data_IF_601239756234
#
_entry.id   IF_601239756234
#
_cell.length_a   1.000
_cell.length_b   1.000
_cell.length_c   1.000
_cell.angle_alpha   90.00
_cell.angle_beta   90.00
_cell.angle_gamma   90.00
#
_symmetry.space_group_name_H-M   'P 1'
#
loop_
_entity.id
_entity.type
_entity.pdbx_description
1 polymer ?
#
# COMPACT_ATOMS: atom_id res chain seq x y z
N UNK A 1 -8.07 -18.49 74.84
CA UNK A 1 -8.87 -17.60 74.03
C UNK A 1 -7.55 -17.05 72.80
N UNK A 2 -7.83 -17.65 71.63
CA UNK A 2 -6.95 -18.00 70.78
C UNK A 2 -7.00 -16.70 69.82
N UNK A 3 -7.02 -16.06 69.18
CA UNK A 3 -7.45 -14.83 68.65
C UNK A 3 -6.75 -15.64 67.17
N UNK A 4 -7.56 -15.47 66.09
CA UNK A 4 -7.73 -15.84 65.39
C UNK A 4 -7.09 -14.59 64.00
N UNK A 5 -6.10 -14.16 64.07
CA UNK A 5 -5.90 -13.32 62.96
C UNK A 5 -5.45 -13.39 61.06
N UNK A 6 -6.58 -13.31 60.94
CA UNK A 6 -6.78 -13.72 59.05
C UNK A 6 -6.25 -12.58 58.53
N UNK A 7 -5.11 -12.64 57.52
CA UNK A 7 -4.41 -11.91 57.32
C UNK A 7 -5.34 -12.27 55.77
N UNK A 8 -6.02 -11.26 55.23
CA UNK A 8 -6.54 -11.21 54.00
C UNK A 8 -5.86 -10.99 52.84
N UNK A 9 -4.88 -11.61 52.03
CA UNK A 9 -4.15 -10.86 51.07
C UNK A 9 -4.26 -10.81 50.06
N UNK A 10 -4.87 -9.51 49.50
CA UNK A 10 -5.36 -8.47 48.44
C UNK A 10 -4.34 -9.08 47.63
N UNK A 11 -4.59 -9.90 46.44
CA UNK A 11 -3.47 -10.40 45.13
C UNK A 11 -3.79 -8.61 44.13
N UNK A 12 -3.13 -8.28 43.82
CA UNK A 12 -3.53 -6.95 42.89
C UNK A 12 -2.94 -7.22 41.77
N UNK A 13 -3.98 -7.64 40.74
CA UNK A 13 -3.03 -8.28 39.20
C UNK A 13 -3.38 -7.09 38.36
N UNK A 14 -2.25 -6.86 38.16
CA UNK A 14 -1.93 -5.62 36.99
C UNK A 14 -3.19 -5.98 35.80
N UNK A 15 -3.87 -5.18 35.77
CA UNK A 15 -4.55 -5.49 34.13
C UNK A 15 -3.52 -4.68 33.22
N UNK A 16 -2.95 -5.52 32.55
CA UNK A 16 -2.00 -5.17 31.68
C UNK A 16 -2.52 -4.61 30.14
N UNK A 17 -3.01 -3.39 30.10
CA UNK A 17 -3.62 -3.41 28.80
C UNK A 17 -2.24 -3.38 27.87
N UNK A 18 -2.13 -4.50 26.98
CA UNK A 18 -1.42 -4.65 25.69
C UNK A 18 -1.93 -3.67 24.65
N UNK A 19 -2.10 -2.76 24.52
CA UNK A 19 -2.29 -2.16 22.94
C UNK A 19 -1.39 -3.08 21.84
N UNK A 20 -2.43 -4.13 21.70
CA UNK A 20 -2.16 -4.74 20.59
C UNK A 20 -2.08 -3.24 19.32
N UNK A 21 -1.13 -3.18 18.91
CA UNK A 21 -0.98 -2.59 17.71
C UNK A 21 -1.30 -3.59 16.50
N UNK A 22 -2.46 -3.23 16.19
CA UNK A 22 -2.76 -3.87 14.73
C UNK A 22 -1.28 -3.54 13.89
N UNK A 23 -0.55 -4.36 13.62
CA UNK A 23 0.66 -4.80 12.60
C UNK A 23 -0.39 -4.44 11.41
N UNK A 24 0.34 -3.12 10.67
CA UNK A 24 -0.41 -3.69 9.15
C UNK A 24 0.29 -4.41 8.34
N UNK A 25 -0.44 -5.32 8.37
CA UNK A 25 0.48 -6.54 7.50
C UNK A 25 1.50 -6.08 6.03
N UNK A 26 2.30 -6.76 6.00
CA UNK A 26 3.15 -6.16 4.89
C UNK A 26 2.19 -6.71 3.67
N UNK A 27 3.02 -5.23 3.31
CA UNK A 27 1.97 -5.33 1.59
C UNK A 27 3.28 -4.94 0.73
N UNK A 28 2.90 -5.24 -0.52
CA UNK A 28 3.63 -5.20 -2.15
C UNK A 28 2.79 -4.33 -2.59
N UNK A 29 3.56 -3.60 -3.60
CA UNK A 29 2.74 -2.54 -4.27
C UNK A 29 4.08 -2.22 -5.67
N UNK A 30 3.47 -2.94 -6.99
CA UNK A 30 3.99 -3.23 -8.07
C UNK A 30 3.28 -1.81 -8.78
N UNK A 31 4.73 -1.01 -9.43
CA UNK A 31 4.27 0.40 -10.15
C UNK A 31 4.67 0.50 -11.49
N UNK A 32 3.74 0.31 -12.53
CA UNK A 32 4.37 0.63 -13.73
C UNK A 32 4.16 2.49 -14.29
N UNK A 33 5.56 2.91 -14.93
CA UNK A 33 5.71 3.74 -15.25
C UNK A 33 6.62 4.13 -16.02
N UNK A 34 7.48 5.38 -16.66
CA UNK A 34 7.84 5.74 -17.62
C UNK A 34 9.11 6.64 -17.21
N UNK A 35 8.78 6.83 -15.81
CA UNK A 35 9.92 7.46 -15.16
C UNK A 35 11.15 6.81 -15.26
N UNK A 36 12.15 6.78 -16.43
CA UNK A 36 13.37 5.80 -16.40
C UNK A 36 14.66 7.06 -16.11
N UNK A 37 14.59 8.28 -16.08
CA UNK A 37 15.89 8.71 -15.99
C UNK A 37 15.34 10.29 -15.05
N UNK A 38 17.12 10.92 -14.94
CA UNK A 38 16.87 12.39 -14.27
C UNK A 38 15.92 12.52 -13.31
N UNK A 39 15.31 13.56 -13.22
CA UNK A 39 14.34 14.20 -11.89
C UNK A 39 12.80 13.31 -12.24
N UNK A 40 12.74 12.91 -13.29
CA UNK A 40 11.55 11.84 -13.06
C UNK A 40 11.60 10.85 -11.96
N UNK A 41 13.00 10.30 -12.80
CA UNK A 41 13.28 8.95 -11.67
C UNK A 41 13.50 9.50 -10.21
N UNK A 42 14.15 10.47 -9.99
CA UNK A 42 14.69 11.02 -8.39
C UNK A 42 12.88 11.13 -8.16
N UNK A 43 12.26 11.24 -8.35
CA UNK A 43 10.53 11.70 -7.41
C UNK A 43 9.91 10.20 -7.40
N UNK A 44 9.62 9.46 -8.68
CA UNK A 44 9.21 8.06 -8.38
C UNK A 44 10.22 7.35 -7.08
N UNK A 45 11.44 7.31 -6.98
CA UNK A 45 12.04 6.65 -6.15
C UNK A 45 11.75 7.37 -4.62
N UNK A 46 11.13 8.84 -4.20
CA UNK A 46 10.91 8.90 -3.26
C UNK A 46 9.26 8.37 -2.78
N UNK A 47 8.56 7.92 -3.52
CA UNK A 47 7.77 7.37 -3.33
C UNK A 47 7.70 6.10 -2.74
N UNK A 48 8.54 5.09 -3.18
CA UNK A 48 8.95 3.77 -3.06
C UNK A 48 9.95 3.64 -1.38
N UNK A 49 10.59 4.84 -1.15
CA UNK A 49 11.38 5.01 0.34
C UNK A 49 10.31 5.54 0.75
N UNK A 50 9.46 6.29 0.42
CA UNK A 50 8.59 6.61 1.68
C UNK A 50 7.35 5.15 1.88
N UNK A 51 6.93 4.41 1.16
CA UNK A 51 6.38 3.23 0.96
C UNK A 51 6.98 1.90 1.94
N UNK A 52 8.23 1.55 1.41
CA UNK A 52 9.25 0.88 1.92
C UNK A 52 9.88 1.72 3.39
N UNK A 53 9.42 2.74 4.16
CA UNK A 53 10.03 3.32 5.36
C UNK A 53 8.56 2.68 6.20
N UNK A 54 7.61 2.39 5.69
CA UNK A 54 6.19 1.66 6.23
C UNK A 54 6.38 0.10 6.58
N UNK A 55 7.84 -0.04 6.21
CA UNK A 55 8.22 -1.59 6.02
C UNK A 55 7.02 -2.74 5.23
N UNK A 56 6.50 -2.07 4.21
CA UNK A 56 6.70 -2.73 2.97
C UNK A 56 7.13 -2.61 1.72
N UNK A 57 6.90 -3.67 0.53
CA UNK A 57 7.75 -3.47 -0.41
C UNK A 57 7.33 -2.82 -1.51
N UNK A 58 8.18 -2.47 -2.61
CA UNK A 58 8.26 -2.03 -3.76
C UNK A 58 8.79 -2.27 -4.71
N UNK A 59 7.72 -2.44 -5.85
CA UNK A 59 7.87 -3.12 -6.98
C UNK A 59 8.31 -2.45 -8.00
N UNK A 60 9.53 -1.49 -8.55
CA UNK A 60 9.02 -0.56 -9.69
C UNK A 60 9.87 -1.60 -10.98
N UNK A 61 8.67 -1.35 -11.42
CA UNK A 61 8.54 -1.92 -13.06
C UNK A 61 8.49 -0.29 -13.69
N UNK A 62 9.63 0.02 -14.38
CA UNK A 62 10.09 0.95 -14.93
C UNK A 62 9.89 1.19 -16.34
N UNK A 63 9.11 1.12 -17.11
CA UNK A 63 9.31 0.79 -18.90
C UNK A 63 9.38 1.88 -19.30
N UNK A 64 10.76 2.03 -20.06
CA UNK A 64 10.89 3.44 -21.38
C UNK A 64 9.87 3.81 -22.26
N UNK A 65 9.52 4.96 -22.35
CA UNK A 65 8.61 5.16 -23.33
C UNK A 65 6.78 5.13 -22.66
N UNK A 66 6.20 6.24 -22.68
CA UNK A 66 4.82 6.06 -22.28
C UNK A 66 4.01 4.80 -23.02
N UNK A 67 4.14 4.96 -24.31
CA UNK A 67 3.34 3.67 -24.91
C UNK A 67 3.60 2.82 -24.95
N UNK A 68 4.87 2.30 -24.93
CA UNK A 68 5.01 1.00 -24.11
C UNK A 68 5.01 0.18 -22.63
N UNK A 69 5.27 1.45 -21.96
CA UNK A 69 4.65 1.12 -20.15
C UNK A 69 2.83 1.06 -20.19
N UNK A 70 2.35 1.88 -21.07
CA UNK A 70 0.71 1.86 -21.48
C UNK A 70 0.21 0.21 -21.51
N UNK A 71 1.00 0.33 -22.92
CA UNK A 71 0.27 -1.24 -23.69
C UNK A 71 0.85 -2.38 -22.66
N UNK A 72 1.90 -2.46 -22.31
CA UNK A 72 2.26 -3.36 -21.15
C UNK A 72 1.41 -3.46 -20.14
N UNK A 73 0.99 -2.49 -19.24
CA UNK A 73 -0.26 -2.14 -18.46
C UNK A 73 -1.60 -2.66 -18.82
N UNK A 74 -1.77 -1.90 -19.73
CA UNK A 74 -3.31 -2.85 -20.57
C UNK A 74 -3.34 -4.27 -20.84
N UNK A 75 -2.45 -5.09 -21.39
CA UNK A 75 -2.06 -6.08 -21.68
C UNK A 75 -2.51 -7.07 -20.30
N UNK A 76 -2.02 -6.65 -19.18
CA UNK A 76 -1.61 -7.37 -18.00
C UNK A 76 -2.85 -7.14 -17.48
N UNK A 77 -3.48 -6.13 -17.13
CA UNK A 77 -4.96 -5.85 -16.78
C UNK A 77 -5.83 -7.06 -17.64
N UNK A 78 -5.88 -7.15 -18.96
CA UNK A 78 -7.13 -8.18 -20.02
C UNK A 78 -5.93 -9.62 -19.58
N UNK A 79 -4.56 -9.86 -19.12
CA UNK A 79 -4.22 -11.06 -19.04
C UNK A 79 -4.77 -11.40 -17.42
N UNK A 80 -5.09 -10.46 -17.04
CA UNK A 80 -5.90 -11.58 -15.12
C UNK A 80 -4.56 -11.10 -14.05
N UNK A 81 -3.50 -10.08 -14.89
CA UNK A 81 -2.36 -10.17 -13.69
C UNK A 81 -2.39 -8.49 -13.90
N UNK A 82 -3.02 -7.74 -13.25
CA UNK A 82 -2.44 -6.35 -13.55
C UNK A 82 -1.64 -6.16 -11.89
N UNK A 83 -0.76 -4.76 -12.36
CA UNK A 83 0.21 -4.04 -10.97
C UNK A 83 -0.63 -3.41 -10.04
N UNK A 84 -0.11 -3.14 -9.45
CA UNK A 84 -1.13 -2.40 -8.16
C UNK A 84 -1.29 -0.97 -8.01
N UNK A 85 -0.34 -0.11 -9.22
CA UNK A 85 -0.76 0.83 -10.29
C UNK A 85 -0.07 1.24 -11.14
N UNK A 86 -0.68 1.83 -11.99
CA UNK A 86 0.40 2.42 -13.32
C UNK A 86 -0.15 3.75 -13.54
N UNK A 87 1.19 4.53 -14.50
CA UNK A 87 1.10 5.39 -15.04
C UNK A 87 0.50 5.57 -16.18
N UNK A 88 -0.64 6.70 -16.42
CA UNK A 88 -1.12 6.96 -17.51
C UNK A 88 -1.21 8.50 -17.57
N UNK A 89 -1.05 9.01 -18.60
CA UNK A 89 -1.65 10.33 -19.14
C UNK A 89 -2.77 10.45 -19.00
N UNK A 90 -3.79 11.64 -18.87
CA UNK A 90 -5.32 12.07 -18.71
C UNK A 90 -5.83 12.31 -19.87
N UNK A 91 -6.20 10.93 -20.71
CA UNK A 91 -7.13 11.10 -21.43
C UNK A 91 -7.46 9.91 -22.46
N UNK A 92 -8.28 9.55 -23.58
CA UNK A 92 -9.09 8.67 -23.88
C UNK A 92 -8.71 7.04 -23.49
N UNK A 93 -7.39 6.84 -23.45
CA UNK A 93 -6.71 5.23 -23.40
C UNK A 93 -7.21 5.19 -21.64
N UNK A 94 -7.55 5.76 -20.60
CA UNK A 94 -8.00 5.76 -19.25
C UNK A 94 -9.18 5.69 -19.10
N UNK A 95 -10.10 6.27 -19.90
CA UNK A 95 -11.55 6.18 -20.44
C UNK A 95 -11.79 4.75 -20.40
N UNK A 96 -11.33 3.97 -21.49
CA UNK A 96 -11.47 2.80 -21.67
C UNK A 96 -11.09 1.75 -20.70
N UNK A 97 -10.25 2.03 -19.27
CA UNK A 97 -10.22 1.29 -18.30
C UNK A 97 -11.18 1.51 -17.50
N UNK A 98 -11.85 2.66 -17.48
CA UNK A 98 -13.00 3.00 -16.38
C UNK A 98 -14.01 2.62 -16.81
N UNK A 99 -14.46 2.35 -18.34
CA UNK A 99 -15.88 2.07 -17.85
C UNK A 99 -16.26 0.50 -18.15
N UNK A 100 -15.29 -0.37 -18.47
CA UNK A 100 -15.50 -1.88 -17.87
C UNK A 100 -14.81 -2.36 -16.40
N UNK A 101 -14.94 -1.20 -15.40
CA UNK A 101 -14.58 -1.30 -14.48
C UNK A 101 -13.34 -2.12 -13.64
N UNK A 102 -12.13 -1.85 -14.58
CA UNK A 102 -10.88 -2.48 -14.32
C UNK A 102 -10.02 -1.57 -13.63
N UNK A 103 -10.60 -0.50 -12.75
CA UNK A 103 -9.39 0.55 -12.37
C UNK A 103 -10.72 1.06 -10.76
N UNK A 104 -9.93 0.50 -9.72
CA UNK A 104 -10.24 1.37 -8.45
C UNK A 104 -10.62 2.73 -8.18
N UNK A 105 -11.76 3.08 -7.48
CA UNK A 105 -12.44 3.95 -7.23
C UNK A 105 -10.96 4.74 -5.96
N UNK A 106 -10.76 5.98 -6.19
CA UNK A 106 -9.82 6.61 -5.13
C UNK A 106 -10.57 7.18 -4.02
N UNK A 107 -12.08 7.75 -4.31
CA UNK A 107 -13.05 8.86 -3.96
C UNK A 107 -12.52 8.66 -2.37
N UNK A 108 -12.50 7.52 -1.74
CA UNK A 108 -12.46 7.64 -0.27
C UNK A 108 -11.58 7.94 0.18
N UNK A 109 -10.17 7.51 -0.40
CA UNK A 109 -8.75 8.05 -0.18
C UNK A 109 -9.00 9.82 0.07
N UNK A 110 -9.52 10.08 -1.67
CA UNK A 110 -8.95 11.71 -1.68
C UNK A 110 -10.28 12.05 -0.62
N UNK A 111 -10.87 11.75 0.03
CA UNK A 111 -11.49 12.44 0.71
C UNK A 111 -11.25 12.03 2.82
N UNK A 112 -9.99 12.12 2.28
CA UNK A 112 -10.13 11.75 4.07
C UNK A 112 -8.71 12.51 4.29
#
# INVERSE_FOLDING_TARGET
MKKFFSILLTIFVPLSFTNASKAAGHMEAEVIHWWTSGGEQAAISEFAKAWEEMGNTWIDTAITGGDNARGTTVNRIIGGNPPTAAQFNVSHPVVELVEPGFLQSLDEVAAA
#
